data_IF_623658595181
#
_entry.id   IF_623658595181
#
_cell.length_a   1.000
_cell.length_b   1.000
_cell.length_c   1.000
_cell.angle_alpha   90.00
_cell.angle_beta   90.00
_cell.angle_gamma   90.00
#
_symmetry.space_group_name_H-M   'P 1'
#
loop_
_entity.id
_entity.type
_entity.pdbx_description
1 polymer ?
#
# COMPACT_ATOMS: atom_id res chain seq x y z
N UNK A 1 6.09 -8.33 -3.56
CA UNK A 1 5.62 -7.43 -2.46
C UNK A 1 4.35 -6.72 -2.74
N UNK A 2 4.26 -6.09 -3.56
CA UNK A 2 2.84 -5.32 -4.32
C UNK A 2 1.78 -6.09 -3.90
N UNK A 3 2.13 -7.20 -4.69
CA UNK A 3 1.00 -8.25 -4.84
C UNK A 3 0.49 -9.14 -4.06
N UNK A 4 1.53 -9.34 -3.29
CA UNK A 4 1.18 -9.74 -1.66
C UNK A 4 0.84 -9.36 -0.75
N UNK A 5 0.83 -8.04 -0.58
CA UNK A 5 0.46 -6.62 -0.15
C UNK A 5 -1.67 -6.38 -0.17
N UNK A 6 -2.01 -6.74 -1.61
CA UNK A 6 -2.76 -6.54 -2.39
C UNK A 6 -3.85 -7.98 -2.19
N UNK A 7 -3.03 -9.00 -2.32
CA UNK A 7 -3.58 -10.39 -1.38
C UNK A 7 -4.29 -10.33 -0.24
N UNK A 8 -3.81 -9.90 0.37
CA UNK A 8 -3.39 -9.33 2.41
C UNK A 8 -4.86 -8.61 2.31
N UNK A 9 -4.80 -7.27 1.53
CA UNK A 9 -5.81 -6.59 1.57
C UNK A 9 -6.79 -7.15 1.43
N UNK A 10 -7.22 -8.46 0.21
CA UNK A 10 -8.40 -8.93 0.06
C UNK A 10 -9.05 -9.83 0.75
N UNK A 11 -7.66 -10.59 1.93
CA UNK A 11 -8.27 -11.37 2.84
C UNK A 11 -8.84 -10.83 3.68
N UNK A 12 -8.31 -9.42 4.26
CA UNK A 12 -9.12 -8.56 5.22
C UNK A 12 -10.50 -7.48 4.69
N UNK A 13 -10.40 -8.01 3.64
CA UNK A 13 -11.93 -6.98 3.28
C UNK A 13 -12.19 -5.77 3.33
N UNK A 14 -10.21 -5.25 2.75
CA UNK A 14 -10.36 -4.02 2.82
C UNK A 14 -10.75 -2.85 1.42
N UNK A 15 -11.30 -2.18 1.45
CA UNK A 15 -12.28 -1.31 0.72
C UNK A 15 -11.83 -0.86 -0.50
N UNK A 16 -10.47 -0.36 -0.62
CA UNK A 16 -9.66 0.42 -1.60
C UNK A 16 -8.31 0.52 -1.55
N UNK A 17 -7.46 -0.04 -2.46
CA UNK A 17 -6.14 -0.31 -2.41
C UNK A 17 -5.88 0.39 -3.92
N UNK A 18 -4.87 1.29 -3.83
CA UNK A 18 -4.21 2.47 -5.14
C UNK A 18 -2.69 1.65 -4.87
N UNK A 19 -2.05 1.30 -6.44
CA UNK A 19 -0.78 0.98 -6.43
C UNK A 19 0.04 1.95 -7.64
N UNK A 20 1.18 2.61 -7.22
CA UNK A 20 1.49 3.81 -7.63
C UNK A 20 3.13 3.74 -7.90
N UNK A 21 3.36 3.37 -9.19
CA UNK A 21 5.05 3.17 -9.17
C UNK A 21 5.57 4.63 -9.63
N UNK A 22 6.56 4.70 -8.97
CA UNK A 22 7.52 5.98 -8.84
C UNK A 22 8.47 5.59 -9.81
N UNK A 23 9.21 6.90 -10.43
CA UNK A 23 10.21 7.32 -11.26
C UNK A 23 11.30 6.94 -10.57
N UNK A 24 11.38 7.68 -9.54
CA UNK A 24 12.89 7.50 -8.54
C UNK A 24 12.55 7.90 -6.96
N UNK A 25 13.02 7.32 -5.98
CA UNK A 25 12.66 7.48 -4.58
C UNK A 25 13.72 7.67 -3.99
N UNK A 26 14.07 7.76 -2.37
CA UNK A 26 15.20 7.44 -1.73
C UNK A 26 14.42 6.51 0.08
N UNK A 27 14.89 5.65 0.38
CA UNK A 27 14.30 4.78 1.26
C UNK A 27 15.02 5.51 2.71
N UNK A 28 14.23 4.61 3.64
CA UNK A 28 14.42 5.28 5.00
C UNK A 28 15.95 4.92 5.49
N UNK A 29 16.91 4.47 4.74
CA UNK A 29 18.23 4.16 4.76
C UNK A 29 19.39 5.60 3.80
N UNK A 30 18.62 6.23 3.13
CA UNK A 30 18.68 6.98 2.32
C UNK A 30 19.44 6.55 0.69
N UNK A 31 19.20 4.97 0.84
CA UNK A 31 19.39 4.39 -0.41
C UNK A 31 18.37 5.20 -1.67
N UNK A 32 18.83 5.15 -2.66
CA UNK A 32 18.55 6.06 -4.42
C UNK A 32 17.84 5.27 -5.21
N UNK A 33 16.67 4.95 -5.40
CA UNK A 33 16.25 3.94 -6.40
C UNK A 33 15.37 4.88 -7.63
N UNK A 34 16.04 3.97 -8.71
CA UNK A 34 15.39 4.13 -10.38
C UNK A 34 14.66 3.87 -11.19
N UNK A 35 14.02 4.00 -11.69
CA UNK A 35 13.11 3.36 -13.30
C UNK A 35 14.30 3.60 -14.36
N UNK A 36 15.42 4.90 -14.49
CA UNK A 36 15.98 4.84 -15.56
C UNK A 36 16.98 4.46 -15.75
N UNK A 37 17.73 3.74 -14.96
CA UNK A 37 18.89 2.86 -14.68
C UNK A 37 18.99 1.41 -14.93
N UNK A 38 18.70 1.16 -16.01
CA UNK A 38 19.19 -0.41 -16.55
C UNK A 38 18.56 -1.69 -15.49
N UNK A 39 17.80 -1.27 -14.29
CA UNK A 39 17.41 -2.33 -13.52
C UNK A 39 15.91 -2.19 -13.29
N UNK A 40 14.60 -2.88 -13.99
CA UNK A 40 13.00 -2.70 -14.10
C UNK A 40 13.00 -2.86 -12.44
N UNK A 41 13.66 -4.14 -11.77
CA UNK A 41 13.48 -4.54 -10.53
C UNK A 41 13.44 -3.23 -9.13
N UNK A 42 13.85 -1.89 -9.87
CA UNK A 42 14.43 -1.24 -8.64
C UNK A 42 13.69 -0.06 -8.44
N UNK A 43 12.35 -0.03 -9.31
CA UNK A 43 11.52 0.96 -8.99
C UNK A 43 10.91 0.89 -7.76
N UNK A 44 10.31 2.58 -7.20
CA UNK A 44 10.09 2.47 -5.88
C UNK A 44 8.21 2.24 -6.38
N UNK A 45 7.96 1.57 -5.34
CA UNK A 45 6.29 1.36 -5.41
C UNK A 45 5.34 2.16 -4.22
N UNK A 46 4.73 2.66 -4.42
CA UNK A 46 3.93 3.03 -2.90
C UNK A 46 2.63 2.17 -2.98
N UNK A 47 2.17 1.89 -1.78
CA UNK A 47 -0.01 1.09 -1.57
C UNK A 47 -0.37 2.07 -0.91
N UNK A 48 -1.50 2.39 -1.72
CA UNK A 48 -2.23 3.18 -0.49
C UNK A 48 -3.47 2.59 -0.25
N UNK A 49 -3.83 2.42 1.37
CA UNK A 49 -5.35 1.81 1.67
C UNK A 49 -6.11 2.81 2.32
N UNK A 50 -7.14 2.82 1.87
CA UNK A 50 -8.46 3.35 2.32
C UNK A 50 -9.38 2.50 3.10
N UNK A 51 -9.34 2.77 4.45
CA UNK A 51 -9.35 1.61 5.51
C UNK A 51 -10.08 2.76 6.81
N UNK A 52 -10.72 1.74 7.38
CA UNK A 52 -10.81 2.46 9.06
C UNK A 52 -10.58 2.08 9.49
N UNK A 53 -10.54 3.04 11.08
CA UNK A 53 -9.66 2.90 11.69
C UNK A 53 -9.19 1.63 12.80
N UNK A 54 -10.27 0.70 12.28
CA UNK A 54 -10.28 -1.15 13.09
C UNK A 54 -9.76 -1.39 12.07
N UNK A 55 -9.54 -1.02 10.76
CA UNK A 55 -8.79 -2.07 10.08
C UNK A 55 -7.76 -1.75 9.71
N UNK A 56 -6.72 -0.30 9.95
CA UNK A 56 -5.97 -0.23 9.95
C UNK A 56 -5.05 -0.67 11.07
N UNK A 57 -5.59 -0.73 12.51
CA UNK A 57 -5.20 -1.21 13.46
C UNK A 57 -4.81 -3.39 13.00
N UNK A 58 -6.15 -3.46 12.88
CA UNK A 58 -5.64 -5.30 12.52
C UNK A 58 -4.55 -5.44 11.38
N UNK A 59 -4.48 -4.24 9.97
CA UNK A 59 -3.72 -5.21 9.24
C UNK A 59 -2.22 -4.40 9.68
N UNK A 60 -2.16 -3.75 10.16
CA UNK A 60 -0.78 -3.10 10.95
C UNK A 60 -0.42 -4.22 12.23
N UNK A 61 -1.10 -4.81 12.61
CA UNK A 61 -1.35 -5.72 14.13
C UNK A 61 -0.62 -7.38 12.98
N UNK A 62 -1.70 -7.62 11.86
CA UNK A 62 -1.45 -8.77 10.98
C UNK A 62 0.14 -8.46 10.16
N UNK A 63 0.59 -7.32 9.70
CA UNK A 63 2.13 -6.85 9.36
C UNK A 63 3.16 -7.01 10.03
N UNK A 64 2.78 -6.05 11.75
CA UNK A 64 4.08 -6.72 12.38
C UNK A 64 4.33 -8.09 12.96
N UNK A 65 3.24 -8.87 12.99
CA UNK A 65 3.71 -10.75 13.24
C UNK A 65 4.37 -11.30 11.91
N UNK A 66 4.88 -10.49 10.42
CA UNK A 66 5.20 -11.21 9.66
C UNK A 66 7.28 -10.95 9.29
N UNK A 67 7.67 -11.76 9.43
CA UNK A 67 9.38 -11.08 8.88
C UNK A 67 9.41 -10.31 7.68
N UNK A 68 8.69 -9.05 7.65
CA UNK A 68 8.73 -7.60 6.62
C UNK A 68 9.29 -6.41 7.15
N UNK A 69 9.79 -5.94 6.46
CA UNK A 69 10.21 -4.77 6.75
C UNK A 69 9.57 -3.70 5.94
N UNK A 70 8.35 -2.93 6.21
CA UNK A 70 7.86 -1.76 5.71
C UNK A 70 8.00 -0.55 6.15
N UNK A 71 8.35 0.25 5.34
CA UNK A 71 7.99 1.69 5.61
C UNK A 71 6.34 2.23 5.50
N UNK A 72 5.77 2.38 6.53
CA UNK A 72 4.68 3.35 6.33
C UNK A 72 4.50 4.77 6.57
N UNK A 73 3.10 5.53 6.15
CA UNK A 73 2.57 6.29 6.81
C UNK A 73 1.05 6.27 6.92
N UNK A 74 0.62 6.93 8.43
CA UNK A 74 -0.70 6.88 8.46
C UNK A 74 -1.46 8.00 8.29
N UNK A 75 -2.68 8.46 7.66
CA UNK A 75 -2.66 10.03 7.87
C UNK A 75 -4.71 9.46 8.54
N UNK A 76 -5.09 9.90 8.77
CA UNK A 76 -6.30 10.67 9.28
C UNK A 76 -7.13 11.29 8.03
N UNK A 77 -8.10 9.93 7.25
CA UNK A 77 -8.58 10.28 5.58
C UNK A 77 -10.19 9.77 6.03
N UNK A 78 -11.03 10.56 5.29
CA UNK A 78 -12.60 10.49 5.01
C UNK A 78 -12.38 9.78 3.65
N UNK A 79 -13.47 8.66 3.85
CA UNK A 79 -13.57 7.92 2.57
C UNK A 79 -15.11 7.27 2.48
N UNK A 80 -15.90 7.26 1.41
CA UNK A 80 -16.96 6.85 1.38
C UNK A 80 -17.53 6.65 -0.33
N UNK A 81 -18.56 6.47 -1.09
CA UNK A 81 -18.71 6.06 -2.59
C UNK A 81 -20.24 7.19 -2.28
N UNK A 82 -20.13 7.64 -3.61
CA UNK A 82 -21.05 8.73 -3.93
C UNK A 82 -21.36 8.57 -5.38
N UNK A 83 -22.55 9.19 -5.85
CA UNK A 83 -23.36 8.15 -7.09
C UNK A 83 -24.14 6.96 -6.92
N UNK A 84 -25.06 6.32 -7.68
CA UNK A 84 -25.82 5.38 -7.86
C UNK A 84 -24.91 4.40 -7.90
N UNK A 85 -25.09 3.27 -7.35
CA UNK A 85 -24.54 1.77 -7.07
C UNK A 85 -25.10 1.57 -8.65
N UNK A 86 -24.69 0.83 -9.30
CA UNK A 86 -25.15 -0.31 -9.99
C UNK A 86 -24.73 -1.74 -9.73
N UNK A 87 -25.29 -1.78 -8.62
CA UNK A 87 -24.73 -3.29 -8.15
C UNK A 87 -24.31 -4.08 -9.17
N UNK A 88 -23.48 -4.80 -9.03
CA UNK A 88 -22.54 -5.87 -10.26
C UNK A 88 -21.94 -6.71 -8.89
#
# INVERSE_FOLDING_TARGET
MSEWLLAVASQMNLRGATVLAGLEGVDYQGLFHSARFFELADRPIQIQFAVSSEQAIELLSYLNNKKISLFYVKTPIEFGMVGKSTDR
#
